data_IF_481449068704
#
_entry.id   IF_481449068704
#
_cell.length_a   1.000
_cell.length_b   1.000
_cell.length_c   1.000
_cell.angle_alpha   90.00
_cell.angle_beta   90.00
_cell.angle_gamma   90.00
#
_symmetry.space_group_name_H-M   'P 1'
#
loop_
_entity.id
_entity.type
_entity.pdbx_description
1 polymer ?
#
# COMPACT_ATOMS: atom_id res chain seq x y z
N UNK A 1 29.29 -17.15 14.37
CA UNK A 1 28.36 -17.76 13.22
C UNK A 1 27.05 -17.28 13.60
N UNK A 2 26.57 -16.15 13.48
CA UNK A 2 25.00 -15.92 13.06
C UNK A 2 24.22 -15.67 11.61
N UNK A 3 23.16 -16.82 11.37
CA UNK A 3 23.01 -16.44 10.64
C UNK A 3 21.53 -14.88 10.27
N UNK A 4 22.03 -14.56 9.37
CA UNK A 4 21.20 -13.91 8.29
C UNK A 4 19.88 -14.78 7.69
N UNK A 5 18.88 -14.12 8.09
CA UNK A 5 17.66 -14.27 7.64
C UNK A 5 17.20 -13.37 6.78
N UNK A 6 17.18 -12.95 5.25
CA UNK A 6 16.55 -12.22 4.69
C UNK A 6 15.17 -12.54 4.16
N UNK A 7 14.10 -11.81 4.93
CA UNK A 7 12.59 -12.80 4.12
C UNK A 7 12.03 -11.45 3.33
N UNK A 8 12.29 -11.75 2.13
CA UNK A 8 11.21 -10.49 0.91
C UNK A 8 9.85 -11.69 1.25
N UNK A 9 8.61 -10.62 2.02
CA UNK A 9 7.43 -11.67 1.97
C UNK A 9 6.69 -10.37 2.09
N UNK A 10 5.92 -9.74 1.19
CA UNK A 10 5.05 -8.82 0.96
C UNK A 10 4.20 -9.18 -0.46
N UNK A 11 2.60 -9.05 -0.09
CA UNK A 11 2.18 -9.28 -1.41
C UNK A 11 0.72 -8.16 -1.25
N UNK A 12 0.18 -7.56 -2.11
CA UNK A 12 -0.62 -6.30 -2.36
C UNK A 12 -1.71 -6.82 -3.64
N UNK A 13 -3.12 -6.42 -2.97
CA UNK A 13 -3.84 -6.70 -3.83
C UNK A 13 -5.09 -5.27 -3.44
N UNK A 14 -5.79 -5.12 -5.09
CA UNK A 14 -6.80 -3.79 -5.42
C UNK A 14 -7.93 -4.08 -5.74
N UNK A 15 -8.98 -2.98 -5.40
CA UNK A 15 -10.33 -3.12 -6.30
C UNK A 15 -10.31 -1.85 -6.80
N UNK A 16 -10.68 -2.16 -8.45
CA UNK A 16 -11.62 -1.16 -9.49
C UNK A 16 -12.45 -0.99 -9.78
N UNK A 17 -13.24 -0.07 -9.49
CA UNK A 17 -14.55 -0.01 -9.95
C UNK A 17 -14.65 1.06 -11.08
N UNK A 18 -15.03 0.14 -12.50
CA UNK A 18 -15.26 1.01 -13.72
C UNK A 18 -16.53 1.35 -13.85
N UNK A 19 -17.19 2.69 -13.68
CA UNK A 19 -18.64 3.31 -14.17
C UNK A 19 -18.73 3.20 -15.83
N UNK A 20 -19.69 2.25 -16.39
CA UNK A 20 -19.76 2.14 -17.91
C UNK A 20 -20.80 3.29 -17.95
N UNK A 21 -20.30 4.29 -18.66
CA UNK A 21 -20.97 5.48 -19.50
C UNK A 21 -21.31 4.83 -20.80
N UNK A 22 -22.54 4.67 -21.00
CA UNK A 22 -22.59 4.82 -22.50
C UNK A 22 -22.93 6.32 -23.25
N UNK A 23 -21.99 6.35 -24.51
CA UNK A 23 -22.02 7.14 -25.63
C UNK A 23 -23.43 7.86 -25.78
N UNK A 24 -23.62 9.21 -25.40
CA UNK A 24 -25.03 9.49 -25.96
C UNK A 24 -24.72 10.31 -27.24
N UNK A 25 -25.05 9.77 -28.30
CA UNK A 25 -24.92 10.51 -29.86
C UNK A 25 -26.07 11.35 -29.91
N UNK A 26 -25.50 12.80 -30.11
CA UNK A 26 -25.62 14.19 -30.69
C UNK A 26 -25.33 14.04 -32.28
N UNK A 27 -26.38 14.30 -33.30
CA UNK A 27 -26.28 14.29 -34.56
C UNK A 27 -25.66 15.68 -35.05
N UNK A 28 -24.88 16.23 -35.90
CA UNK A 28 -24.09 17.30 -36.60
C UNK A 28 -25.16 18.76 -36.67
N UNK A 29 -24.20 19.28 -37.03
CA UNK A 29 -24.77 20.58 -37.75
C UNK A 29 -23.44 21.22 -38.35
N UNK A 30 -22.85 20.83 -39.77
CA UNK A 30 -22.44 22.24 -39.97
C UNK A 30 -22.68 23.71 -39.80
N UNK A 31 -21.49 24.56 -39.90
CA UNK A 31 -21.60 25.82 -40.24
C UNK A 31 -19.82 26.60 -40.19
N UNK A 32 -19.57 26.53 -41.29
CA UNK A 32 -18.52 27.28 -41.78
C UNK A 32 -18.85 28.73 -40.87
N UNK A 33 -17.95 29.17 -40.82
CA UNK A 33 -17.39 30.52 -40.58
C UNK A 33 -15.73 30.54 -40.36
N UNK A 34 -15.29 31.16 -41.79
CA UNK A 34 -13.67 31.28 -41.80
C UNK A 34 -13.40 32.88 -41.04
N UNK A 35 -12.87 33.19 -40.30
CA UNK A 35 -11.81 34.25 -40.20
C UNK A 35 -10.32 33.80 -39.85
N UNK A 36 -9.26 34.61 -40.67
CA UNK A 36 -8.81 34.80 -41.18
C UNK A 36 -7.39 35.03 -40.16
N UNK A 37 -6.06 34.57 -40.67
CA UNK A 37 -4.90 35.18 -39.87
C UNK A 37 -4.96 36.21 -39.84
N UNK A 38 -3.95 36.53 -38.22
CA UNK A 38 -3.07 37.34 -38.24
C UNK A 38 -3.03 37.70 -36.11
N UNK A 39 -2.34 36.50 -35.81
CA UNK A 39 -0.96 37.18 -34.20
C UNK A 39 -0.32 36.09 -34.29
N UNK A 40 0.94 36.24 -34.73
CA UNK A 40 1.89 36.54 -34.46
C UNK A 40 2.22 37.34 -33.31
N UNK A 41 2.54 36.88 -32.24
CA UNK A 41 2.72 37.25 -30.36
C UNK A 41 1.67 36.81 -29.43
N UNK A 42 1.71 35.71 -28.81
CA UNK A 42 1.66 35.62 -27.59
C UNK A 42 1.76 34.23 -27.08
N UNK A 43 2.67 33.19 -27.94
CA UNK A 43 3.42 31.75 -27.20
C UNK A 43 4.19 32.27 -26.30
N UNK A 44 4.45 33.41 -25.75
CA UNK A 44 5.88 33.77 -25.17
C UNK A 44 4.60 33.70 -23.31
N UNK A 45 3.65 34.24 -23.55
CA UNK A 45 2.71 34.90 -22.25
C UNK A 45 1.93 33.08 -22.06
N UNK A 46 1.58 32.30 -22.26
CA UNK A 46 0.89 31.19 -21.91
C UNK A 46 1.86 29.97 -21.89
N UNK A 47 2.73 30.66 -20.63
CA UNK A 47 4.08 29.56 -20.20
C UNK A 47 4.22 30.07 -18.90
N UNK A 48 3.12 30.55 -18.40
CA UNK A 48 3.87 30.38 -16.77
C UNK A 48 2.67 29.55 -15.92
N UNK A 49 1.04 29.38 -16.55
CA UNK A 49 0.06 28.58 -16.22
C UNK A 49 -0.17 27.46 -17.01
N UNK A 50 0.64 26.74 -17.71
CA UNK A 50 0.99 25.50 -17.85
C UNK A 50 2.39 25.26 -17.17
N UNK A 51 2.46 25.86 -16.10
CA UNK A 51 2.95 24.88 -14.91
C UNK A 51 1.93 24.12 -14.50
N UNK A 52 2.33 22.79 -15.16
CA UNK A 52 2.00 21.60 -14.47
C UNK A 52 2.02 21.21 -13.39
N UNK A 53 0.63 21.53 -12.63
CA UNK A 53 0.58 21.17 -10.95
C UNK A 53 1.04 19.98 -11.33
N UNK A 54 2.05 20.03 -10.47
CA UNK A 54 3.13 18.74 -10.29
C UNK A 54 2.07 17.81 -9.55
N UNK A 55 2.06 16.61 -10.14
CA UNK A 55 0.83 15.77 -9.80
C UNK A 55 1.54 15.14 -8.24
N UNK A 56 0.69 15.33 -7.26
CA UNK A 56 1.20 15.00 -6.00
C UNK A 56 1.37 13.57 -6.14
N UNK A 57 2.24 13.10 -5.39
CA UNK A 57 2.93 11.49 -5.91
C UNK A 57 1.63 11.00 -4.35
N UNK A 58 0.88 10.17 -4.95
CA UNK A 58 0.11 9.57 -3.86
C UNK A 58 0.78 8.63 -2.36
N UNK A 59 0.15 8.84 -1.01
CA UNK A 59 0.78 8.48 -0.45
C UNK A 59 -0.13 7.62 0.15
N UNK A 60 0.14 5.96 1.20
CA UNK A 60 -0.46 4.80 1.22
C UNK A 60 -0.03 5.20 3.41
N UNK A 61 -1.56 5.86 3.60
CA UNK A 61 -1.12 5.67 5.59
C UNK A 61 -2.18 3.89 6.09
N UNK A 62 -0.63 3.03 6.49
CA UNK A 62 -0.98 1.43 6.33
C UNK A 62 -1.13 1.61 7.96
N UNK A 63 -2.94 2.04 8.33
CA UNK A 63 -2.93 1.02 9.36
C UNK A 63 -2.33 -0.12 10.13
N UNK A 64 -1.63 0.03 11.56
CA UNK A 64 -0.87 -1.41 11.84
C UNK A 64 -1.48 -2.47 12.55
N UNK A 65 -1.44 -3.43 12.36
CA UNK A 65 -1.60 -4.56 13.14
C UNK A 65 -3.33 -4.63 13.42
N UNK A 66 -4.05 -4.56 12.17
CA UNK A 66 -5.55 -4.79 11.78
C UNK A 66 -6.15 -5.84 12.03
N UNK A 67 -6.00 -6.87 13.25
CA UNK A 67 -5.75 -8.43 13.44
C UNK A 67 -7.11 -8.90 13.45
N UNK A 68 -8.09 -7.90 13.83
CA UNK A 68 -9.26 -8.35 13.94
C UNK A 68 -10.24 -7.27 13.16
N UNK A 69 -12.21 -7.70 13.00
CA UNK A 69 -12.77 -7.25 12.38
C UNK A 69 -13.04 -5.70 12.99
N UNK A 70 -12.66 -5.58 14.27
CA UNK A 70 -13.10 -4.64 15.40
C UNK A 70 -12.03 -3.56 14.74
N UNK A 71 -10.46 -3.86 14.86
CA UNK A 71 -9.65 -3.06 14.20
C UNK A 71 -9.71 -2.64 12.96
N UNK A 72 -10.19 -3.20 12.20
CA UNK A 72 -10.57 -2.98 10.75
C UNK A 72 -11.59 -1.79 10.36
N UNK A 73 -12.57 -2.00 11.54
CA UNK A 73 -13.72 -1.37 11.98
C UNK A 73 -13.55 0.69 12.09
N UNK A 74 -12.43 0.43 13.30
CA UNK A 74 -11.47 1.38 13.43
C UNK A 74 -10.65 2.38 12.52
N UNK A 75 -10.17 1.32 12.08
CA UNK A 75 -9.48 2.09 10.98
C UNK A 75 -10.30 2.53 9.34
N UNK A 76 -10.86 2.23 9.30
CA UNK A 76 -11.63 2.85 8.64
C UNK A 76 -12.86 3.85 9.10
N UNK A 77 -12.95 3.85 9.64
CA UNK A 77 -13.81 4.94 11.18
C UNK A 77 -12.38 6.07 10.78
N UNK A 78 -11.35 5.79 11.23
CA UNK A 78 -10.36 6.99 11.06
C UNK A 78 -10.35 7.52 9.78
N UNK A 79 -10.27 6.76 8.69
CA UNK A 79 -10.45 6.89 7.47
C UNK A 79 -8.50 6.58 6.79
N UNK A 80 -8.26 5.29 7.47
CA UNK A 80 -6.99 4.78 6.63
C UNK A 80 -7.35 4.87 5.62
N UNK A 81 -6.52 4.94 4.52
CA UNK A 81 -6.85 4.59 2.86
C UNK A 81 -5.72 2.88 2.67
N UNK A 82 -5.29 2.52 3.76
CA UNK A 82 -4.59 1.15 3.98
C UNK A 82 -4.82 0.58 5.30
N UNK A 83 -4.62 -1.00 5.20
CA UNK A 83 -4.35 -1.69 6.47
C UNK A 83 -2.97 -2.62 6.41
N UNK A 84 -2.25 -2.79 7.51
CA UNK A 84 -1.70 -3.87 7.97
C UNK A 84 -2.41 -5.20 8.46
N UNK A 85 -2.37 -6.61 8.10
CA UNK A 85 -2.51 -7.55 9.22
C UNK A 85 -1.40 -8.61 9.25
N UNK A 86 -1.06 -9.03 10.33
CA UNK A 86 -0.04 -10.42 10.50
C UNK A 86 -1.18 -11.58 10.05
N UNK A 87 -0.23 -12.15 9.57
CA UNK A 87 -1.05 -13.74 8.60
C UNK A 87 -0.02 -15.17 9.08
N UNK A 88 -0.15 -15.73 9.68
CA UNK A 88 0.11 -16.69 10.45
C UNK A 88 -1.04 -17.84 10.46
N UNK A 89 -0.18 -18.88 9.36
CA UNK A 89 -0.54 -20.11 8.70
C UNK A 89 -0.94 -21.28 9.64
N UNK A 90 -2.15 -21.95 10.08
CA UNK A 90 -2.52 -22.81 10.96
C UNK A 90 -2.95 -24.93 10.42
N UNK A 91 -2.07 -24.69 9.26
CA UNK A 91 -2.04 -26.37 8.81
C UNK A 91 -3.59 -26.53 8.16
N UNK A 92 -4.56 -27.55 8.55
CA UNK A 92 -5.84 -27.34 8.05
C UNK A 92 -6.73 -26.33 8.04
N UNK A 93 -6.53 -25.57 9.76
CA UNK A 93 -7.28 -23.78 9.39
C UNK A 93 -7.41 -23.28 8.40
N UNK A 94 -6.08 -23.14 7.62
CA UNK A 94 -6.03 -21.86 6.68
C UNK A 94 -4.94 -20.71 7.78
N UNK A 95 -5.28 -19.94 7.44
CA UNK A 95 -4.47 -18.37 7.31
C UNK A 95 -5.35 -17.52 8.62
N UNK A 96 -4.64 -17.27 9.76
CA UNK A 96 -5.67 -16.79 10.47
C UNK A 96 -4.00 -15.08 10.98
N UNK A 97 -5.32 -13.92 11.21
CA UNK A 97 -5.16 -13.00 11.36
C UNK A 97 -4.14 -12.75 12.65
N UNK A 98 -2.78 -12.92 12.60
CA UNK A 98 -2.52 -12.96 14.31
C UNK A 98 -0.57 -12.88 13.92
N UNK A 99 -0.32 -12.36 15.14
CA UNK A 99 1.03 -11.53 14.95
C UNK A 99 2.09 -12.54 15.65
N UNK A 100 1.77 -13.18 17.00
CA UNK A 100 2.69 -13.62 17.95
C UNK A 100 2.15 -15.61 17.99
N UNK A 101 1.86 -15.98 16.86
CA UNK A 101 1.18 -17.58 16.90
C UNK A 101 0.38 -18.06 16.65
N UNK A 102 0.31 -19.12 16.77
CA UNK A 102 -1.12 -19.97 16.48
C UNK A 102 -1.68 -20.19 17.14
N UNK A 103 -2.51 -18.78 17.68
CA UNK A 103 -2.92 -18.56 19.31
C UNK A 103 -4.55 -18.24 18.47
N UNK A 104 -5.12 -18.39 17.27
CA UNK A 104 -6.26 -17.79 16.76
C UNK A 104 -7.15 -16.22 17.71
N UNK A 105 -6.22 -15.46 18.14
CA UNK A 105 -6.72 -14.54 18.46
C UNK A 105 -7.06 -13.31 17.94
N UNK A 106 -7.29 -13.84 16.69
CA UNK A 106 -7.63 -12.84 15.39
C UNK A 106 -8.66 -13.52 14.88
N UNK A 107 -9.11 -13.11 13.39
CA UNK A 107 -10.29 -13.62 12.81
C UNK A 107 -9.64 -14.58 11.64
N UNK A 108 -10.26 -15.29 10.85
CA UNK A 108 -9.80 -15.83 9.96
C UNK A 108 -9.31 -14.89 8.41
N UNK A 109 -8.15 -15.14 7.80
CA UNK A 109 -8.14 -14.58 6.41
C UNK A 109 -9.56 -14.26 5.83
N UNK A 110 -10.70 -14.86 5.89
CA UNK A 110 -11.41 -14.90 5.01
C UNK A 110 -12.43 -14.12 5.81
N UNK A 111 -12.94 -13.92 7.19
CA UNK A 111 -13.23 -12.92 7.72
C UNK A 111 -12.78 -11.72 7.47
N UNK A 112 -11.91 -11.31 7.34
CA UNK A 112 -10.88 -10.13 7.45
C UNK A 112 -11.30 -9.54 5.85
N UNK A 113 -10.91 -10.23 5.34
CA UNK A 113 -11.07 -9.90 3.80
C UNK A 113 -12.80 -9.48 3.11
N UNK A 114 -13.44 -10.07 4.38
CA UNK A 114 -14.91 -9.84 3.74
C UNK A 114 -15.21 -8.63 4.07
N UNK A 115 -14.53 -8.75 5.21
CA UNK A 115 -15.02 -7.40 6.22
C UNK A 115 -14.18 -5.83 5.46
N UNK A 116 -12.83 -6.28 5.21
CA UNK A 116 -12.31 -5.36 4.25
C UNK A 116 -13.41 -4.78 2.60
N UNK A 117 -13.79 -5.67 2.25
CA UNK A 117 -14.32 -5.55 1.29
C UNK A 117 -15.55 -5.09 1.43
N UNK A 118 -16.51 -4.90 2.66
CA UNK A 118 -17.73 -4.52 3.04
C UNK A 118 -17.34 -3.56 3.45
N UNK A 119 -16.81 -3.24 3.90
CA UNK A 119 -16.03 -0.93 4.36
C UNK A 119 -15.84 -0.81 2.74
N UNK A 120 -14.71 -1.15 1.61
CA UNK A 120 -15.39 -1.12 0.56
C UNK A 120 -16.26 -0.65 -0.44
N UNK A 121 -17.47 -1.34 -0.20
CA UNK A 121 -18.53 -1.30 -0.71
C UNK A 121 -19.39 0.09 -0.37
N UNK A 122 -19.47 0.22 1.21
CA UNK A 122 -19.51 1.03 2.44
C UNK A 122 -19.19 2.04 1.37
N UNK A 123 -17.99 2.64 0.64
CA UNK A 123 -17.79 4.09 0.30
C UNK A 123 -16.02 4.40 1.62
N UNK A 124 -15.51 2.93 2.15
CA UNK A 124 -14.19 3.49 2.85
C UNK A 124 -12.95 3.63 2.00
N UNK A 125 -12.35 4.09 2.67
CA UNK A 125 -11.16 4.99 1.44
C UNK A 125 -9.74 3.84 1.78
N UNK A 126 -10.31 2.44 1.98
CA UNK A 126 -9.24 1.33 2.26
C UNK A 126 -8.61 0.99 1.01
N UNK A 127 -8.00 0.88 0.23
CA UNK A 127 -7.09 1.05 -1.15
C UNK A 127 -6.41 -0.06 -1.18
N UNK A 128 -5.59 -0.47 -0.33
CA UNK A 128 -4.59 -1.30 -0.01
C UNK A 128 -4.44 -2.00 1.26
N UNK A 129 -4.06 -3.18 1.02
CA UNK A 129 -4.18 -4.14 2.48
C UNK A 129 -2.56 -4.97 2.51
N UNK A 130 -1.79 -4.52 3.07
CA UNK A 130 -0.74 -4.97 3.38
C UNK A 130 -0.38 -6.54 4.52
N UNK A 131 -0.50 -7.86 3.99
CA UNK A 131 -0.16 -8.99 4.52
C UNK A 131 1.19 -9.07 5.07
N UNK A 132 1.30 -9.25 6.26
CA UNK A 132 2.41 -9.36 7.17
C UNK A 132 2.27 -11.20 7.57
N UNK A 133 3.06 -11.65 6.69
CA UNK A 133 3.56 -13.46 6.99
C UNK A 133 4.38 -13.34 7.89
N UNK A 134 3.95 -14.78 9.01
CA UNK A 134 4.65 -14.60 9.82
C UNK A 134 5.51 -15.85 10.01
N UNK A 135 4.53 -17.18 9.32
CA UNK A 135 5.38 -18.28 8.71
C UNK A 135 5.16 -18.79 7.03
N UNK A 136 5.48 -18.12 6.07
CA UNK A 136 4.92 -18.11 4.74
C UNK A 136 5.35 -19.51 4.32
N UNK A 137 6.42 -20.53 4.74
CA UNK A 137 6.62 -21.69 4.18
C UNK A 137 6.38 -22.66 5.19
N UNK A 138 5.27 -22.65 6.44
CA UNK A 138 5.08 -23.45 6.97
C UNK A 138 4.00 -24.85 6.23
N UNK A 139 3.56 -24.45 5.07
CA UNK A 139 2.58 -25.38 4.48
C UNK A 139 3.08 -25.48 2.99
N UNK A 140 4.02 -26.97 2.74
CA UNK A 140 4.26 -27.42 1.41
C UNK A 140 2.58 -27.37 0.80
N UNK A 141 2.28 -26.90 -0.69
CA UNK A 141 1.02 -27.09 -1.29
C UNK A 141 0.83 -28.07 -1.95
N UNK A 142 1.87 -28.89 -2.32
CA UNK A 142 1.96 -30.20 -3.26
C UNK A 142 1.37 -31.36 -1.93
N UNK A 143 1.12 -31.45 -0.99
CA UNK A 143 0.81 -32.62 0.27
C UNK A 143 -0.53 -31.91 0.21
N UNK A 144 -1.24 -33.15 0.67
CA UNK A 144 -2.18 -33.18 0.78
C UNK A 144 -3.16 -33.22 1.88
N UNK A 145 -4.04 -31.88 1.95
CA UNK A 145 -4.61 -31.14 3.25
C UNK A 145 -3.75 -29.75 3.75
N UNK A 146 -2.27 -29.41 3.12
CA UNK A 146 -2.02 -28.42 2.94
C UNK A 146 -2.54 -27.50 2.04
N UNK A 147 -2.78 -27.37 1.37
CA UNK A 147 -3.30 -26.29 0.27
C UNK A 147 -3.79 -25.56 1.24
N UNK A 148 -4.69 -25.20 1.95
CA UNK A 148 -5.25 -24.40 2.56
C UNK A 148 -4.36 -23.11 3.03
N UNK A 149 -3.18 -23.43 3.98
CA UNK A 149 -2.51 -22.76 4.57
C UNK A 149 -1.32 -22.79 3.49
N UNK A 150 -1.05 -22.31 2.90
CA UNK A 150 0.12 -22.39 1.69
C UNK A 150 -0.50 -20.73 1.47
N UNK A 151 0.94 -19.92 0.63
CA UNK A 151 0.12 -18.80 0.27
C UNK A 151 -0.66 -18.67 -1.19
N UNK A 152 -0.04 -19.67 -2.01
CA UNK A 152 -1.05 -20.21 -3.21
C UNK A 152 -2.29 -20.08 -2.86
N UNK A 153 -2.91 -20.83 -1.83
CA UNK A 153 -4.52 -20.99 -1.44
C UNK A 153 -4.99 -19.22 -0.81
N UNK A 154 -4.11 -18.61 0.07
CA UNK A 154 -4.10 -17.53 0.50
C UNK A 154 -4.48 -16.07 -0.64
N UNK A 155 -3.55 -16.29 -1.87
CA UNK A 155 -3.27 -15.26 -3.08
C UNK A 155 -4.75 -15.60 -3.76
N UNK A 156 -5.45 -16.92 -3.24
CA UNK A 156 -6.29 -17.27 -4.22
C UNK A 156 -7.82 -16.85 -4.06
N UNK A 157 -7.77 -16.50 -2.04
CA UNK A 157 -8.69 -15.95 -1.28
C UNK A 157 -8.78 -14.01 -1.77
N UNK A 158 -7.45 -13.93 -1.45
CA UNK A 158 -7.51 -12.33 -1.53
C UNK A 158 -7.73 -11.95 -3.03
N UNK A 159 -7.86 -12.58 -4.04
CA UNK A 159 -8.28 -12.47 -5.46
C UNK A 159 -9.33 -12.90 -5.39
N UNK A 160 -10.20 -13.51 -4.93
CA UNK A 160 -11.86 -14.09 -4.74
C UNK A 160 -12.59 -12.88 -4.27
N UNK A 161 -12.03 -12.54 -2.94
CA UNK A 161 -13.03 -11.49 -1.97
C UNK A 161 -12.49 -10.24 -2.29
N UNK A 162 -11.32 -9.65 -2.43
CA UNK A 162 -10.69 -8.01 -2.76
C UNK A 162 -11.04 -7.48 -4.03
N UNK A 163 -10.58 -8.72 -5.00
CA UNK A 163 -10.31 -8.36 -6.36
C UNK A 163 -11.46 -9.14 -7.32
N UNK A 164 -12.59 -9.06 -7.01
CA UNK A 164 -13.67 -10.20 -7.97
C UNK A 164 -13.88 -9.97 -9.40
N UNK A 165 -13.68 -9.05 -9.92
CA UNK A 165 -13.38 -8.93 -11.28
C UNK A 165 -12.46 -9.32 -12.44
N UNK A 166 -11.16 -9.83 -11.88
CA UNK A 166 -10.41 -9.55 -12.42
C UNK A 166 -10.04 -10.97 -12.98
N UNK A 167 -10.11 -11.20 -14.26
CA UNK A 167 -9.67 -12.61 -15.05
C UNK A 167 -8.12 -13.09 -14.71
N UNK A 168 -7.87 -14.45 -14.55
CA UNK A 168 -6.63 -15.36 -14.58
C UNK A 168 -5.92 -14.57 -16.55
N UNK A 169 -5.01 -14.77 -16.09
CA UNK A 169 -3.71 -15.17 -15.97
C UNK A 169 -2.50 -14.70 -15.16
N UNK A 170 -2.18 -14.51 -13.81
CA UNK A 170 -1.15 -14.00 -13.21
C UNK A 170 -0.86 -14.62 -11.99
N UNK A 171 -1.16 -16.29 -11.93
CA UNK A 171 -1.08 -17.23 -10.88
C UNK A 171 0.22 -17.69 -11.31
N UNK A 172 0.64 -18.06 -12.48
CA UNK A 172 1.81 -18.98 -12.92
C UNK A 172 2.78 -18.40 -13.09
N UNK A 173 2.88 -16.86 -13.58
CA UNK A 173 3.91 -16.22 -13.45
C UNK A 173 4.81 -15.65 -12.02
N UNK A 174 3.86 -15.13 -11.25
CA UNK A 174 4.39 -14.77 -9.51
C UNK A 174 4.92 -16.10 -9.02
N UNK A 175 4.49 -17.43 -9.18
CA UNK A 175 5.26 -18.70 -8.92
C UNK A 175 6.47 -19.26 -9.29
N UNK A 176 6.78 -18.54 -10.49
CA UNK A 176 8.03 -18.90 -11.50
C UNK A 176 9.01 -17.92 -11.08
N UNK A 177 8.88 -16.11 -11.41
CA UNK A 177 9.59 -15.70 -11.41
C UNK A 177 9.45 -14.23 -10.24
N UNK A 178 8.37 -13.83 -9.21
CA UNK A 178 8.55 -12.51 -9.21
C UNK A 178 8.22 -11.56 -9.73
N UNK A 179 7.57 -10.45 -9.65
CA UNK A 179 7.56 -9.73 -10.90
C UNK A 179 9.04 -8.95 -11.49
N UNK A 180 9.01 -9.43 -12.61
CA UNK A 180 9.73 -9.03 -13.40
C UNK A 180 9.58 -7.51 -13.88
N UNK A 181 8.04 -7.04 -13.80
CA UNK A 181 7.38 -5.68 -13.92
C UNK A 181 8.01 -4.98 -12.62
N UNK A 182 8.36 -4.03 -12.92
CA UNK A 182 9.37 -3.02 -11.48
C UNK A 182 8.34 -2.43 -10.97
N UNK A 183 7.21 -1.54 -11.77
CA UNK A 183 5.82 -1.32 -10.65
C UNK A 183 5.41 -2.20 -9.76
N UNK A 184 5.61 -3.70 -10.22
CA UNK A 184 4.97 -4.40 -8.95
C UNK A 184 5.80 -4.97 -8.13
N UNK A 185 7.05 -4.44 -7.95
CA UNK A 185 8.06 -4.92 -6.25
C UNK A 185 7.55 -3.17 -5.68
N UNK A 186 7.56 -3.97 -4.43
CA UNK A 186 7.26 -3.19 -3.29
C UNK A 186 8.77 -3.28 -2.56
N UNK A 187 8.98 -2.76 -2.17
CA UNK A 187 10.25 -2.50 -1.22
C UNK A 187 10.35 -1.64 0.55
N UNK A 188 10.39 -2.34 1.15
CA UNK A 188 9.81 -2.29 2.79
C UNK A 188 10.94 -2.46 3.41
N UNK A 189 11.77 -1.45 4.55
CA UNK A 189 12.64 -1.76 5.45
C UNK A 189 12.08 -1.23 7.33
N UNK A 190 12.29 -1.88 7.92
CA UNK A 190 11.26 -2.04 9.39
C UNK A 190 12.51 -1.82 10.23
N UNK A 191 12.25 -1.29 11.39
CA UNK A 191 12.20 -1.73 13.09
C UNK A 191 11.00 -1.74 13.79
N UNK A 192 10.75 -2.14 14.66
CA UNK A 192 9.99 -1.99 15.74
C UNK A 192 10.13 -0.68 15.92
N UNK A 193 10.48 0.18 16.32
CA UNK A 193 10.46 1.47 16.61
C UNK A 193 11.32 2.24 15.42
N UNK A 194 10.47 2.84 14.72
CA UNK A 194 11.12 4.04 13.48
C UNK A 194 12.53 5.04 14.00
N UNK A 195 11.99 5.70 15.25
CA UNK A 195 13.64 6.23 16.24
C UNK A 195 14.63 5.45 16.34
N UNK A 196 14.57 4.33 16.26
CA UNK A 196 15.61 3.20 16.80
C UNK A 196 16.13 2.37 15.47
N UNK A 197 17.56 3.40 15.02
CA UNK A 197 18.32 3.22 13.35
C UNK A 197 17.63 4.05 12.47
N UNK A 198 16.71 5.35 13.02
CA UNK A 198 16.44 6.11 11.81
C UNK A 198 17.94 6.42 10.84
N UNK A 199 18.55 6.84 11.60
CA UNK A 199 20.10 7.30 10.79
C UNK A 199 19.82 9.01 10.49
N UNK A 200 20.61 9.31 9.58
CA UNK A 200 20.38 10.66 8.67
C UNK A 200 19.98 10.56 7.60
N UNK A 201 19.99 9.64 6.92
CA UNK A 201 19.59 9.46 5.02
C UNK A 201 20.48 9.49 5.02
N UNK A 202 21.96 9.66 4.86
CA UNK A 202 23.54 10.07 3.96
C UNK A 202 24.33 9.59 4.81
N UNK A 203 23.95 8.32 5.45
CA UNK A 203 25.28 7.33 5.71
C UNK A 203 25.82 7.00 4.32
N UNK A 204 27.25 5.75 4.83
CA UNK A 204 28.03 5.84 3.32
C UNK A 204 27.67 4.20 3.22
N UNK A 205 27.33 3.72 2.30
CA UNK A 205 27.14 2.35 1.93
C UNK A 205 26.06 1.49 2.52
N UNK A 206 25.76 0.35 3.33
CA UNK A 206 24.83 -0.31 3.67
C UNK A 206 25.26 -0.55 4.98
N UNK A 207 24.63 0.91 5.83
CA UNK A 207 24.30 1.45 7.29
C UNK A 207 23.34 0.54 8.13
N UNK A 208 22.60 -0.34 7.68
CA UNK A 208 21.62 -0.80 7.91
C UNK A 208 20.25 0.24 8.67
N UNK A 209 21.06 1.20 8.38
CA UNK A 209 19.67 2.33 8.88
C UNK A 209 18.72 2.44 7.94
N UNK A 210 17.36 2.77 8.69
CA UNK A 210 16.01 2.80 7.63
C UNK A 210 15.90 3.91 6.73
N UNK A 211 16.09 5.63 7.11
CA UNK A 211 16.18 6.27 6.28
C UNK A 211 17.23 5.88 4.69
N UNK A 212 18.72 5.69 4.94
CA UNK A 212 19.51 5.77 4.24
C UNK A 212 18.91 4.29 3.57
N UNK A 213 18.39 3.30 3.73
CA UNK A 213 18.24 1.90 3.00
C UNK A 213 16.87 2.51 2.06
N UNK A 214 15.94 2.94 2.97
CA UNK A 214 14.56 3.76 1.83
C UNK A 214 15.29 4.59 0.68
N UNK A 215 15.84 5.44 1.44
CA UNK A 215 16.54 6.26 0.06
C UNK A 215 17.15 5.54 -1.29
N UNK A 216 18.16 4.61 -0.84
CA UNK A 216 18.90 3.61 -1.48
C UNK A 216 17.57 2.80 -2.62
N UNK A 217 17.04 2.12 -1.94
CA UNK A 217 15.45 1.67 -2.77
C UNK A 217 15.04 2.53 -3.47
N UNK A 218 14.32 3.66 -2.94
CA UNK A 218 13.84 4.73 -3.86
C UNK A 218 14.99 4.90 -5.19
N UNK A 219 15.79 5.69 -4.72
CA UNK A 219 17.22 6.21 -6.39
C UNK A 219 17.20 4.73 -7.25
N UNK A 220 16.99 3.44 -6.04
CA UNK A 220 17.75 2.60 -7.59
C UNK A 220 16.86 2.43 -7.91
N UNK A 221 15.49 2.79 -8.60
CA UNK A 221 14.45 2.53 -9.48
C UNK A 221 14.16 1.10 -9.98
N UNK A 222 14.47 0.37 -8.74
CA UNK A 222 14.38 -1.04 -8.65
C UNK A 222 13.02 -1.92 -7.91
N UNK A 223 12.09 -0.75 -7.65
CA UNK A 223 10.97 -0.94 -6.37
C UNK A 223 9.93 0.27 -7.60
N UNK A 224 8.77 -0.07 -7.88
CA UNK A 224 7.60 0.42 -8.13
C UNK A 224 7.07 1.58 -6.73
N UNK A 225 7.39 0.84 -5.50
CA UNK A 225 6.65 1.38 -4.35
C UNK A 225 8.03 0.98 -3.28
N UNK A 226 8.03 2.15 -2.26
CA UNK A 226 9.29 2.13 -1.15
C UNK A 226 8.32 2.17 0.11
N UNK A 227 7.96 1.73 1.22
CA UNK A 227 7.47 1.91 1.97
C UNK A 227 7.84 1.72 3.58
N UNK A 228 7.81 2.24 4.73
CA UNK A 228 8.25 2.73 5.70
C UNK A 228 7.48 2.01 7.16
N UNK A 229 7.73 1.98 8.38
CA UNK A 229 7.72 0.93 9.22
C UNK A 229 7.68 1.57 10.68
N UNK A 230 7.50 1.65 12.02
CA UNK A 230 6.37 2.20 11.84
C UNK A 230 6.30 3.49 12.58
N UNK A 231 5.48 4.54 12.21
CA UNK A 231 4.91 6.10 12.88
C UNK A 231 4.09 6.00 14.08
N UNK A 232 4.40 6.45 14.96
CA UNK A 232 4.00 6.86 15.90
C UNK A 232 3.78 8.00 16.31
N UNK A 233 2.81 7.97 17.49
CA UNK A 233 2.65 9.68 17.38
C UNK A 233 3.86 11.30 18.31
N UNK A 234 3.76 12.07 17.87
CA UNK A 234 4.86 12.72 17.63
C UNK A 234 5.94 12.77 16.77
N UNK A 235 6.10 11.88 15.48
CA UNK A 235 7.40 11.48 14.88
C UNK A 235 7.15 12.49 13.69
N UNK A 236 6.70 13.37 13.68
CA UNK A 236 6.49 14.44 12.20
C UNK A 236 7.79 14.65 11.60
N UNK A 237 8.45 14.69 12.32
CA UNK A 237 9.82 15.04 12.02
C UNK A 237 10.76 13.66 10.97
N UNK A 238 10.52 12.75 11.38
CA UNK A 238 10.88 11.39 10.97
C UNK A 238 9.86 11.22 9.69
N UNK A 239 8.75 11.37 9.69
CA UNK A 239 7.83 11.59 8.82
C UNK A 239 8.18 12.20 7.54
N UNK A 240 8.41 12.86 7.69
CA UNK A 240 8.59 14.44 6.86
C UNK A 240 9.93 13.88 6.15
N UNK A 241 11.22 13.32 6.95
CA UNK A 241 12.31 13.17 6.09
C UNK A 241 12.30 11.93 5.91
N UNK A 242 11.25 10.95 5.76
CA UNK A 242 11.15 10.13 5.03
C UNK A 242 10.29 10.36 3.74
N UNK A 243 9.29 11.09 3.82
CA UNK A 243 8.43 11.68 2.75
C UNK A 243 10.06 12.58 2.07
N UNK A 244 10.74 13.31 1.68
CA UNK A 244 11.66 13.94 1.63
C UNK A 244 13.06 12.66 0.88
N UNK A 245 12.87 11.93 1.15
CA UNK A 245 13.77 10.40 0.42
C UNK A 245 12.85 9.81 -0.63
N UNK A 246 11.60 10.29 -0.58
CA UNK A 246 10.59 9.43 -1.68
C UNK A 246 9.57 8.36 -1.11
N UNK A 247 9.49 8.12 -0.30
CA UNK A 247 8.97 7.04 0.60
C UNK A 247 7.00 7.03 -0.31
N UNK A 248 6.63 6.14 -0.76
CA UNK A 248 5.27 5.71 -1.08
C UNK A 248 4.11 5.83 0.09
N UNK A 249 4.49 5.20 0.99
CA UNK A 249 3.60 4.95 2.70
C UNK A 249 4.40 5.01 3.40
N UNK A 250 3.73 4.57 4.85
CA UNK A 250 4.60 4.20 5.81
C UNK A 250 3.42 3.60 7.20
N UNK A 251 3.36 2.28 7.69
CA UNK A 251 2.83 1.69 8.43
C UNK A 251 2.45 2.80 10.01
N UNK A 252 1.31 2.85 10.34
CA UNK A 252 1.14 3.74 11.44
C UNK A 252 0.20 3.09 12.57
N UNK A 253 0.46 3.32 14.27
CA UNK A 253 -0.20 2.83 15.05
C UNK A 253 0.82 2.79 16.59
N UNK A 254 0.89 1.67 17.11
CA UNK A 254 0.92 1.60 19.04
C UNK A 254 1.95 0.84 19.16
N UNK A 255 3.24 1.29 18.05
CA UNK A 255 4.42 0.12 18.72
C UNK A 255 4.47 -1.05 18.81
N UNK A 256 3.58 -1.88 18.16
CA UNK A 256 4.13 -3.55 18.04
C UNK A 256 2.50 -3.98 18.73
N UNK A 257 1.62 -2.71 19.21
CA UNK A 257 0.26 -3.26 19.94
C UNK A 257 -0.97 -3.34 18.36
N UNK A 258 -1.78 -4.04 19.02
CA UNK A 258 -3.33 -3.99 17.63
C UNK A 258 -3.32 -2.53 17.57
N UNK A 259 -4.54 -2.08 16.18
CA UNK A 259 -4.74 -0.99 16.35
C UNK A 259 -5.90 -0.08 17.02
N UNK A 260 -5.99 0.82 17.28
CA UNK A 260 -6.89 1.30 18.37
C UNK A 260 -6.68 3.09 18.60
N UNK A 261 -7.33 3.57 19.76
CA UNK A 261 -7.47 5.13 19.68
C UNK A 261 -6.31 5.99 19.73
N UNK A 262 -5.12 5.80 20.21
CA UNK A 262 -3.74 6.41 19.99
C UNK A 262 -3.08 6.60 18.28
N UNK A 263 -3.97 5.73 17.42
CA UNK A 263 -3.57 5.40 16.13
C UNK A 263 -3.93 6.46 15.24
N UNK A 264 -5.30 6.88 16.33
CA UNK A 264 -5.91 8.38 14.81
C UNK A 264 -4.89 9.41 15.51
N UNK A 265 -4.71 10.09 16.20
CA UNK A 265 -3.54 10.82 16.54
C UNK A 265 -2.48 10.75 15.23
N UNK A 266 -1.97 9.38 15.15
CA UNK A 266 -1.03 9.38 14.17
C UNK A 266 -1.08 9.32 12.91
N UNK A 267 -2.48 8.84 12.28
CA UNK A 267 -2.91 9.47 11.39
C UNK A 267 -3.07 10.95 11.11
N UNK A 268 -3.57 11.57 11.92
CA UNK A 268 -3.97 13.23 11.65
C UNK A 268 -2.44 13.96 11.64
N UNK A 269 -1.59 13.09 12.13
CA UNK A 269 0.27 14.05 12.13
C UNK A 269 0.26 13.53 10.24
N UNK A 270 0.28 12.71 10.13
CA UNK A 270 0.93 11.84 8.73
C UNK A 270 -0.08 12.98 7.75
N UNK A 271 -1.55 13.00 7.58
CA UNK A 271 -2.13 13.87 6.99
C UNK A 271 -1.60 15.05 6.64
N UNK A 272 -1.24 15.95 8.62
CA UNK A 272 -0.78 17.18 8.33
C UNK A 272 0.56 17.61 7.75
N UNK A 273 1.49 16.43 7.80
CA UNK A 273 2.59 16.08 7.00
C UNK A 273 2.68 16.00 5.21
N UNK A 274 1.23 15.22 4.97
CA UNK A 274 1.36 15.34 3.72
C UNK A 274 0.79 17.20 2.98
N UNK A 275 0.13 17.47 4.16
CA UNK A 275 -0.40 18.82 3.45
C UNK A 275 0.88 20.15 3.50
N UNK A 276 1.86 20.10 4.51
CA UNK A 276 2.88 20.80 4.60
C UNK A 276 3.87 20.65 3.55
N UNK A 277 4.33 19.10 3.22
CA UNK A 277 4.94 19.07 2.38
C UNK A 277 5.11 19.38 0.44
N UNK A 278 3.74 19.47 0.49
CA UNK A 278 3.02 19.98 -0.74
C UNK A 278 3.67 18.90 -2.01
N UNK A 279 4.17 18.22 -1.75
CA UNK A 279 4.77 16.93 -2.98
C UNK A 279 3.78 15.74 -2.89
N UNK A 280 2.78 15.30 -2.20
CA UNK A 280 2.25 14.54 -1.62
C UNK A 280 0.70 14.63 -1.39
N UNK A 281 -0.12 13.74 -2.00
CA UNK A 281 -1.15 13.25 -1.62
C UNK A 281 -1.44 12.01 -0.91
N UNK A 282 -3.66 12.23 -0.08
CA UNK A 282 -3.43 10.73 0.23
C UNK A 282 -3.42 9.96 -0.67
N UNK A 283 -3.88 8.89 -0.91
CA UNK A 283 -3.81 8.00 -1.95
C UNK A 283 -5.46 7.39 -2.04
N UNK A 284 -5.77 7.46 -2.82
CA UNK A 284 -7.23 7.43 -3.45
C UNK A 284 -7.37 6.04 -4.26
N UNK A 285 -8.68 5.97 -4.39
CA UNK A 285 -9.67 4.73 -5.08
C UNK A 285 -8.73 4.32 -6.69
N UNK A 286 -8.26 5.63 -7.62
CA UNK A 286 -7.66 5.65 -8.92
C UNK A 286 -6.33 5.30 -8.25
N UNK A 287 -5.47 5.07 -7.19
CA UNK A 287 -3.70 5.42 -7.40
C UNK A 287 -3.58 3.88 -7.24
N UNK A 288 -2.97 3.48 -8.11
CA UNK A 288 -2.30 1.83 -8.39
C UNK A 288 -1.12 1.90 -7.23
N UNK A 289 -1.27 1.08 -6.28
CA UNK A 289 0.02 0.58 -5.24
C UNK A 289 0.72 -0.30 -6.34
N UNK A 290 0.92 -0.79 -7.21
CA UNK A 290 2.01 -1.27 -7.79
C UNK A 290 1.85 -0.31 -9.53
#
# INVERSE_FOLDING_TARGET
>A
MRSLYYLLSSLSVVAVTGTLASPLVIPGHEGSLAIRHSVTDDFNNILPELGIRAVKKPFYAIAHRCNDMGAVQHAANDGANAIEMDLFSEGKDGWWASHDGPNKDGNTAKEMFDTIASHRRAGKPITFVWLNFKNPDACDPGKLGKWGCSIAALRDLARQILDPQRSAPLQQFFNNNGPSDIEKRAASYDRTKLQEGFGNCSESGDAHLICTQLRQEDISGEFGKVFSWTAVVDQVQLVQKLMGVGIDGIIYGLDGAPYGGSATQALAQIRSSLAQNGGYRYAGISDNPW
#
